data_IF_012220102615
#
_entry.id   IF_012220102615
#
_cell.length_a   1.000
_cell.length_b   1.000
_cell.length_c   1.000
_cell.angle_alpha   90.00
_cell.angle_beta   90.00
_cell.angle_gamma   90.00
#
_symmetry.space_group_name_H-M   'P 1'
#
loop_
_entity.id
_entity.type
_entity.pdbx_description
1 polymer ?
#
# COMPACT_ATOMS: atom_id res chain seq x y z
N UNK A 1 -2.51 6.31 18.43
CA UNK A 1 -2.98 5.52 17.39
C UNK A 1 -3.68 7.17 16.42
N UNK A 2 -3.15 7.87 15.51
CA UNK A 2 -3.28 8.63 15.12
C UNK A 2 -3.98 8.57 13.79
N UNK A 3 -4.57 7.32 13.29
CA UNK A 3 -5.27 7.59 11.92
C UNK A 3 -6.44 7.83 11.85
N UNK A 4 -7.29 7.37 13.11
CA UNK A 4 -8.77 7.90 13.16
C UNK A 4 -8.95 9.03 12.74
N UNK A 5 -8.60 10.38 14.03
CA UNK A 5 -8.25 11.77 14.28
C UNK A 5 -8.21 12.47 13.21
N UNK A 6 -7.04 11.59 11.99
CA UNK A 6 -7.20 12.41 10.73
C UNK A 6 -8.28 12.72 9.81
N UNK A 7 -8.46 11.27 9.85
CA UNK A 7 -10.14 11.02 9.04
C UNK A 7 -11.13 11.87 9.87
N UNK A 8 -11.60 11.59 10.95
CA UNK A 8 -12.48 12.40 11.33
C UNK A 8 -12.59 13.90 11.09
N UNK A 9 -11.43 14.35 11.65
CA UNK A 9 -11.02 16.16 11.04
C UNK A 9 -11.79 16.44 9.94
N UNK A 10 -11.13 15.52 8.72
CA UNK A 10 -11.49 15.50 7.30
C UNK A 10 -12.88 15.57 7.54
N UNK A 11 -13.62 14.68 7.88
CA UNK A 11 -15.13 14.45 7.75
C UNK A 11 -16.00 15.78 8.51
N UNK A 12 -15.17 16.23 9.24
CA UNK A 12 -15.94 17.33 10.34
C UNK A 12 -15.73 18.52 9.93
N UNK A 13 -14.37 18.90 8.97
CA UNK A 13 -14.18 20.31 8.26
C UNK A 13 -15.31 20.23 6.97
N UNK A 14 -15.23 18.84 6.51
CA UNK A 14 -15.77 18.89 4.69
C UNK A 14 -14.87 19.25 3.84
N UNK A 15 -13.22 18.99 4.77
CA UNK A 15 -12.34 19.19 3.60
C UNK A 15 -11.35 18.40 3.48
N UNK A 16 -10.80 18.35 2.49
CA UNK A 16 -9.83 16.92 1.59
C UNK A 16 -7.90 17.91 1.92
N UNK A 17 -8.29 19.06 2.15
CA UNK A 17 -7.09 19.98 2.05
C UNK A 17 -6.11 19.44 3.04
N UNK A 18 -4.66 19.79 3.25
CA UNK A 18 -3.22 18.73 3.89
C UNK A 18 -3.66 19.60 5.02
N UNK A 19 -4.01 18.83 5.99
CA UNK A 19 -4.06 19.10 7.40
C UNK A 19 -2.64 19.65 7.84
N UNK A 20 -3.22 21.36 8.55
CA UNK A 20 -2.01 22.23 8.93
C UNK A 20 -2.09 21.48 10.43
N UNK A 21 -0.25 21.49 10.76
CA UNK A 21 -0.06 20.91 11.96
C UNK A 21 1.24 21.39 12.21
N UNK A 22 1.59 21.69 13.90
CA UNK A 22 3.01 22.08 14.22
C UNK A 22 3.49 20.60 14.22
N UNK A 23 2.69 19.65 14.57
CA UNK A 23 3.71 18.21 14.24
C UNK A 23 4.40 17.88 12.87
N UNK A 24 5.44 17.97 12.62
CA UNK A 24 6.08 17.40 11.18
C UNK A 24 5.49 16.11 10.71
N UNK A 25 5.40 15.34 11.72
CA UNK A 25 5.13 13.57 11.10
C UNK A 25 3.36 13.66 10.49
N UNK A 26 2.72 14.60 11.45
CA UNK A 26 1.27 14.85 10.15
C UNK A 26 1.51 15.00 9.34
N UNK A 27 2.40 16.38 8.76
CA UNK A 27 2.05 16.99 7.96
C UNK A 27 2.92 16.41 6.96
N UNK A 28 4.27 15.59 7.35
CA UNK A 28 5.33 15.29 6.61
C UNK A 28 4.93 13.72 6.05
N UNK A 29 3.72 13.13 6.44
CA UNK A 29 3.62 11.34 6.19
C UNK A 29 2.82 11.30 4.94
N UNK A 30 2.63 10.62 4.55
CA UNK A 30 1.93 10.38 3.04
C UNK A 30 0.65 9.34 4.12
N UNK A 31 -0.79 10.09 3.18
CA UNK A 31 -1.93 9.32 3.71
C UNK A 31 -2.45 8.54 3.32
N UNK A 32 -2.56 8.04 2.61
CA UNK A 32 -3.22 7.08 1.95
C UNK A 32 -3.72 5.76 2.42
N UNK A 33 -3.09 5.17 3.39
CA UNK A 33 -3.88 4.57 4.72
C UNK A 33 -4.62 5.30 5.64
N UNK A 34 -5.10 6.79 5.21
CA UNK A 34 -6.00 7.20 6.31
C UNK A 34 -7.07 7.93 5.16
N UNK A 35 -6.63 7.50 4.27
CA UNK A 35 -7.94 8.14 3.34
C UNK A 35 -8.69 6.68 3.07
N UNK A 36 -8.34 5.75 3.19
CA UNK A 36 -9.42 4.42 3.25
C UNK A 36 -10.18 4.41 4.25
N UNK A 37 -9.21 5.02 5.47
CA UNK A 37 -10.73 4.78 6.70
C UNK A 37 -10.98 6.03 6.62
N UNK A 38 -11.03 7.34 5.92
CA UNK A 38 -12.13 8.40 5.71
C UNK A 38 -13.09 7.77 4.73
N UNK A 39 -12.80 7.06 3.75
CA UNK A 39 -13.80 6.70 2.76
C UNK A 39 -14.80 5.56 3.59
N UNK A 40 -14.39 4.53 4.10
CA UNK A 40 -15.15 3.92 5.53
C UNK A 40 -16.38 4.80 6.02
N UNK A 41 -15.35 5.65 7.00
CA UNK A 41 -16.28 6.22 7.65
C UNK A 41 -17.30 7.38 7.03
N UNK A 42 -16.79 7.97 5.82
CA UNK A 42 -17.97 8.91 5.06
C UNK A 42 -19.15 7.75 4.50
N UNK A 43 -18.99 7.04 4.16
CA UNK A 43 -19.82 6.55 3.62
C UNK A 43 -20.85 5.29 4.88
N UNK A 44 -20.12 4.71 5.71
CA UNK A 44 -20.72 3.71 6.24
C UNK A 44 -21.18 4.12 7.61
N UNK A 45 -20.44 5.46 7.83
CA UNK A 45 -20.94 6.31 8.95
C UNK A 45 -20.65 5.59 10.41
N UNK A 46 -19.81 4.56 10.43
CA UNK A 46 -19.34 3.11 11.34
C UNK A 46 -17.59 3.27 12.02
N UNK A 47 -17.59 3.99 12.88
CA UNK A 47 -16.19 3.50 13.03
C UNK A 47 -15.94 2.11 13.77
N UNK A 48 -16.66 1.30 14.12
CA UNK A 48 -15.99 -0.28 14.34
C UNK A 48 -15.15 -0.88 12.66
N UNK A 49 -16.53 -0.76 11.64
CA UNK A 49 -15.83 -0.75 10.41
C UNK A 49 -14.95 0.25 9.87
N UNK A 50 -14.78 0.99 10.03
CA UNK A 50 -13.25 1.89 10.05
C UNK A 50 -11.84 0.96 10.77
N UNK A 51 -12.06 0.48 11.95
CA UNK A 51 -11.11 -0.11 12.34
C UNK A 51 -10.54 -1.58 11.84
N UNK A 52 -11.78 -1.81 10.93
CA UNK A 52 -11.23 -3.30 10.30
C UNK A 52 -11.34 -2.72 8.47
N UNK A 53 -10.80 -1.45 8.40
CA UNK A 53 -10.21 -1.08 6.65
C UNK A 53 -9.18 -1.86 6.31
N UNK A 54 -8.79 -2.79 7.42
CA UNK A 54 -7.61 -3.51 7.26
C UNK A 54 -7.56 -5.24 6.31
N UNK A 55 -8.90 -5.58 6.34
CA UNK A 55 -9.65 -6.67 6.72
C UNK A 55 -9.60 -7.41 4.73
N UNK A 56 -9.44 -6.19 3.53
CA UNK A 56 -9.55 -6.72 2.52
C UNK A 56 -8.24 -6.74 1.89
N UNK A 57 -7.37 -5.99 2.71
CA UNK A 57 -5.72 -6.08 2.77
C UNK A 57 -5.53 -6.91 2.76
N UNK A 58 -5.66 -7.82 4.02
CA UNK A 58 -5.54 -8.90 5.17
C UNK A 58 -5.95 -10.00 4.32
N UNK A 59 -6.85 -10.18 3.85
CA UNK A 59 -7.23 -11.25 2.63
C UNK A 59 -6.55 -11.40 1.58
N UNK A 60 -6.47 -9.90 0.88
CA UNK A 60 -5.65 -10.37 -0.48
C UNK A 60 -4.32 -10.65 -0.40
N UNK A 61 -3.56 -10.11 0.77
CA UNK A 61 -2.10 -10.58 1.34
C UNK A 61 -1.71 -11.67 1.54
N UNK A 62 -2.69 -12.62 2.07
CA UNK A 62 -3.29 -13.75 2.14
C UNK A 62 -3.23 -14.49 1.07
N UNK A 63 -3.91 -14.35 0.23
CA UNK A 63 -3.90 -14.64 -0.96
C UNK A 63 -2.61 -14.73 -1.75
N UNK A 64 -2.11 -13.45 -2.05
CA UNK A 64 -0.83 -13.34 -2.77
C UNK A 64 0.13 -14.30 -2.12
N UNK A 65 0.16 -14.13 -0.83
CA UNK A 65 1.53 -14.76 -0.07
C UNK A 65 1.60 -16.51 -0.64
N UNK A 66 0.23 -17.17 -0.69
CA UNK A 66 -0.09 -18.58 -0.88
C UNK A 66 0.01 -18.65 -2.80
N UNK A 67 -0.03 -17.43 -3.34
CA UNK A 67 -0.05 -17.23 -4.68
C UNK A 67 1.40 -17.53 -5.54
N UNK A 68 1.99 -16.60 -4.29
CA UNK A 68 3.66 -16.41 -4.36
C UNK A 68 4.91 -17.49 -4.17
N UNK A 69 4.19 -18.52 -2.99
CA UNK A 69 4.75 -19.53 -2.36
C UNK A 69 4.58 -20.80 -3.49
N UNK A 70 2.58 -20.83 -4.11
CA UNK A 70 3.01 -22.05 -4.68
C UNK A 70 4.24 -21.94 -6.53
N UNK A 71 4.09 -20.58 -6.56
CA UNK A 71 5.00 -20.09 -7.73
C UNK A 71 6.56 -20.64 -7.57
N UNK A 72 7.07 -20.14 -6.48
CA UNK A 72 8.35 -20.74 -5.65
C UNK A 72 8.41 -22.41 -5.62
N UNK A 73 7.33 -23.22 -6.29
CA UNK A 73 7.66 -24.43 -5.95
C UNK A 73 7.07 -25.10 -4.81
N UNK A 74 6.09 -24.46 -4.14
CA UNK A 74 5.34 -24.88 -2.79
C UNK A 74 3.94 -26.22 -3.36
N UNK A 75 3.75 -27.01 -2.72
CA UNK A 75 2.68 -27.68 -3.30
C UNK A 75 1.55 -26.79 -2.17
N UNK A 76 0.20 -26.41 -2.75
CA UNK A 76 -0.65 -25.75 -2.31
C UNK A 76 -0.81 -26.31 -1.24
N UNK A 77 -1.47 -27.36 -0.65
CA UNK A 77 -1.85 -27.92 0.83
C UNK A 77 -0.41 -26.84 1.70
N UNK A 78 1.12 -26.82 1.51
CA UNK A 78 2.07 -26.40 2.33
C UNK A 78 1.94 -24.94 2.49
N UNK A 79 1.97 -24.16 1.23
CA UNK A 79 1.60 -23.18 1.21
C UNK A 79 0.59 -22.64 1.80
N UNK A 80 -0.36 -23.26 1.60
CA UNK A 80 -1.70 -23.14 2.78
C UNK A 80 -1.01 -23.11 4.09
N UNK A 81 -0.73 -23.80 4.77
CA UNK A 81 -0.32 -24.30 5.87
C UNK A 81 0.44 -23.22 6.17
N UNK A 82 1.89 -22.92 5.61
CA UNK A 82 2.55 -21.45 5.95
C UNK A 82 1.91 -20.25 5.81
N UNK A 83 1.01 -19.89 4.90
CA UNK A 83 0.15 -18.80 4.96
C UNK A 83 -0.72 -18.81 6.36
N UNK A 84 -0.95 -19.66 6.66
CA UNK A 84 -1.88 -19.57 8.16
C UNK A 84 -0.90 -18.88 9.42
N UNK A 85 0.42 -19.30 9.46
CA UNK A 85 0.94 -18.98 9.87
C UNK A 85 0.92 -17.23 10.02
N UNK A 86 1.57 -16.63 8.88
CA UNK A 86 1.09 -15.58 8.97
C UNK A 86 -0.08 -14.77 8.97
N UNK A 87 -0.99 -14.88 8.62
CA UNK A 87 -2.74 -14.81 8.74
C UNK A 87 -3.21 -14.62 10.23
N UNK A 88 -2.91 -16.02 10.79
CA UNK A 88 -3.21 -16.09 12.44
C UNK A 88 -2.27 -15.54 13.14
N UNK A 89 -1.22 -15.36 12.75
CA UNK A 89 -0.01 -14.48 13.54
C UNK A 89 -0.93 -14.04 14.72
N UNK A 90 -0.74 -13.77 16.14
CA UNK A 90 -1.12 -12.84 16.84
C UNK A 90 -1.12 -11.66 16.84
N UNK A 91 0.06 -10.82 16.19
CA UNK A 91 0.24 -9.48 15.37
C UNK A 91 -0.46 -9.60 14.31
N UNK A 92 -0.50 -10.10 13.35
CA UNK A 92 -1.10 -9.50 12.39
C UNK A 92 -3.06 -9.72 12.75
N UNK A 93 -3.49 -10.55 13.50
CA UNK A 93 -5.22 -10.85 14.03
C UNK A 93 -5.19 -9.39 14.98
N UNK A 94 -4.15 -9.17 15.64
CA UNK A 94 -4.44 -7.79 16.56
C UNK A 94 -4.60 -6.64 15.41
N UNK A 95 -3.55 -6.22 14.19
CA UNK A 95 -3.84 -5.27 13.84
C UNK A 95 -4.67 -5.12 12.56
N UNK A 96 -5.09 -6.48 12.43
CA UNK A 96 -6.71 -6.46 11.66
C UNK A 96 -7.70 -5.75 12.24
N UNK A 97 -7.92 -5.31 13.48
CA UNK A 97 -9.11 -5.45 14.39
C UNK A 97 -9.11 -3.60 15.06
N UNK A 98 -7.79 -3.40 14.33
CA UNK A 98 -7.56 -1.73 14.91
C UNK A 98 -7.07 -1.21 13.36
N UNK A 99 -7.55 0.21 13.35
CA UNK A 99 -7.23 0.84 12.07
C UNK A 99 -5.69 1.80 12.28
N UNK A 100 -4.75 0.52 12.01
CA UNK A 100 -3.24 0.86 11.89
C UNK A 100 -3.30 0.99 10.45
N UNK A 101 -2.35 1.17 10.04
CA UNK A 101 -1.76 0.66 8.10
C UNK A 101 -1.13 -0.09 7.98
N UNK A 102 -0.26 -0.49 9.08
CA UNK A 102 1.22 -1.70 8.95
C UNK A 102 0.36 -3.15 8.36
N UNK A 103 -0.53 -3.45 8.57
CA UNK A 103 -0.84 -4.70 8.12
C UNK A 103 -1.50 -4.22 6.26
N UNK A 104 -1.49 -3.10 6.36
CA UNK A 104 -1.81 -2.91 4.79
C UNK A 104 -0.65 -2.99 4.02
N UNK A 105 0.34 -2.36 4.47
CA UNK A 105 1.83 -2.01 4.30
C UNK A 105 2.21 -3.65 3.48
N UNK A 106 1.93 -4.55 4.62
CA UNK A 106 2.81 -5.72 4.64
C UNK A 106 1.83 -6.50 3.53
N UNK A 107 0.87 -6.24 3.19
CA UNK A 107 -0.18 -7.17 2.43
C UNK A 107 0.06 -6.46 1.06
N UNK A 108 0.06 -5.09 1.14
CA UNK A 108 0.59 -4.49 -0.38
C UNK A 108 2.09 -5.08 -0.76
N UNK A 109 3.25 -5.05 0.12
CA UNK A 109 4.30 -6.04 -0.66
C UNK A 109 4.02 -7.15 -0.58
N UNK A 110 3.15 -8.12 -0.30
CA UNK A 110 3.13 -9.49 -0.78
C UNK A 110 2.63 -9.65 -2.16
N UNK A 111 1.27 -8.78 -2.13
CA UNK A 111 0.66 -8.66 -3.25
C UNK A 111 1.62 -8.05 -4.68
N UNK A 112 2.69 -7.04 -4.48
CA UNK A 112 3.40 -6.62 -5.36
C UNK A 112 4.63 -7.52 -5.57
N UNK A 113 5.14 -8.56 -4.48
CA UNK A 113 5.27 -9.74 -4.70
C UNK A 113 5.04 -10.60 -5.77
N UNK A 114 4.06 -10.95 -5.38
CA UNK A 114 3.67 -12.24 -6.35
C UNK A 114 2.69 -11.55 -7.73
N UNK A 115 2.40 -10.33 -7.88
CA UNK A 115 2.42 -9.84 -9.26
C UNK A 115 3.99 -10.26 -10.02
N UNK A 116 4.79 -9.70 -9.19
CA UNK A 116 5.89 -9.27 -10.31
C UNK A 116 6.59 -11.17 -10.64
N UNK A 117 6.47 -11.61 -9.80
CA UNK A 117 6.90 -13.06 -10.03
C UNK A 117 6.03 -13.67 -10.90
N UNK A 118 4.46 -13.56 -11.20
CA UNK A 118 4.42 -13.68 -12.42
C UNK A 118 4.74 -12.94 -13.62
N UNK A 119 5.58 -12.48 -13.42
CA UNK A 119 6.16 -11.67 -14.64
C UNK A 119 5.33 -10.60 -15.63
N UNK A 120 4.31 -9.32 -15.11
CA UNK A 120 3.24 -9.33 -15.96
C UNK A 120 3.25 -8.60 -16.78
N UNK A 121 3.03 -9.14 -18.18
CA UNK A 121 2.81 -8.82 -19.60
C UNK A 121 1.92 -8.36 -20.09
N UNK A 122 0.57 -8.54 -19.49
CA UNK A 122 -0.71 -7.64 -20.11
C UNK A 122 -0.39 -6.43 -19.41
N UNK A 123 -1.38 -5.62 -20.06
CA UNK A 123 -1.78 -4.53 -19.22
C UNK A 123 -2.31 -4.11 -18.35
N UNK A 124 -2.87 -4.82 -18.06
CA UNK A 124 -4.18 -5.35 -16.73
C UNK A 124 -2.83 -5.43 -15.66
N UNK A 125 -2.11 -6.62 -15.78
CA UNK A 125 -1.38 -6.75 -14.69
C UNK A 125 0.19 -5.94 -14.20
N UNK A 126 0.25 -4.74 -15.69
CA UNK A 126 1.43 -3.89 -15.77
C UNK A 126 0.52 -2.53 -14.24
N UNK A 127 -0.91 -2.44 -15.03
CA UNK A 127 -1.49 -1.27 -13.73
C UNK A 127 -1.61 -1.56 -13.12
N UNK A 128 -2.23 -2.80 -12.10
CA UNK A 128 -2.21 -3.47 -11.17
C UNK A 128 -1.06 -3.61 -10.36
N UNK A 129 0.46 -3.87 -10.50
CA UNK A 129 1.31 -3.93 -10.33
C UNK A 129 2.06 -2.81 -9.68
N UNK A 130 1.64 -1.47 -10.76
CA UNK A 130 1.94 -0.28 -10.63
C UNK A 130 1.00 0.63 -9.55
N UNK A 131 -0.44 0.24 -9.37
CA UNK A 131 -1.37 0.55 -8.72
C UNK A 131 -1.02 0.10 -7.23
N UNK A 132 -0.30 -1.37 -6.68
CA UNK A 132 0.14 -1.96 -5.83
C UNK A 132 1.37 -1.21 -5.15
N UNK A 133 2.66 -0.78 -6.03
CA UNK A 133 3.22 -0.51 -5.61
C UNK A 133 2.90 1.52 -4.93
N UNK A 134 2.58 1.25 -6.17
CA UNK A 134 1.72 3.13 -5.42
C UNK A 134 1.56 3.66 -4.27
N UNK A 135 0.14 2.26 -4.01
CA UNK A 135 -0.19 2.11 -2.76
C UNK A 135 0.65 2.32 -1.21
N UNK A 136 1.61 1.30 -1.78
CA UNK A 136 2.51 0.76 -0.54
C UNK A 136 3.70 1.77 -0.42
N UNK A 137 3.73 2.54 -1.39
CA UNK A 137 4.93 3.74 -0.99
C UNK A 137 3.40 5.10 -0.46
N UNK A 138 2.68 5.40 -0.79
CA UNK A 138 1.88 6.29 -0.15
C UNK A 138 0.93 6.42 0.94
N UNK A 139 1.08 4.54 1.80
CA UNK A 139 0.75 4.29 2.90
C UNK A 139 1.52 4.67 3.59
N UNK A 140 2.97 4.38 3.96
CA UNK A 140 3.76 4.76 5.22
C UNK A 140 5.19 4.89 4.93
N UNK A 141 5.62 6.18 5.17
CA UNK A 141 6.67 6.70 4.70
C UNK A 141 7.92 5.85 4.85
N UNK A 142 8.22 5.05 5.80
CA UNK A 142 8.92 3.42 6.12
C UNK A 142 8.49 2.62 5.07
N UNK A 143 8.09 2.65 4.09
CA UNK A 143 7.61 1.61 3.29
C UNK A 143 8.78 1.72 2.15
N UNK A 144 9.35 2.92 1.79
CA UNK A 144 10.41 2.99 0.41
C UNK A 144 11.11 1.88 0.65
N UNK A 145 11.93 1.22 1.76
CA UNK A 145 12.68 0.18 1.29
C UNK A 145 12.17 -0.84 0.39
N UNK A 146 11.01 -1.49 1.51
CA UNK A 146 9.88 -2.14 1.04
C UNK A 146 9.78 -2.10 -0.81
N UNK A 147 9.45 -0.85 -1.55
CA UNK A 147 9.38 -0.47 -2.61
C UNK A 147 10.52 -0.61 -3.20
N UNK A 148 11.45 -0.33 -2.99
CA UNK A 148 13.24 -0.39 -3.59
C UNK A 148 13.61 -1.67 -3.52
N UNK A 149 12.84 -2.76 -2.54
CA UNK A 149 12.81 -4.27 -3.22
C UNK A 149 12.45 -5.13 -4.11
N UNK A 150 11.20 -4.72 -4.39
CA UNK A 150 10.11 -4.71 -5.68
C UNK A 150 10.81 -4.12 -6.61
N UNK A 151 11.18 -2.91 -6.59
CA UNK A 151 11.48 -1.96 -7.89
C UNK A 151 12.88 -3.23 -8.32
N UNK A 152 13.92 -3.36 -7.49
CA UNK A 152 14.76 -4.13 -7.55
C UNK A 152 14.77 -5.50 -8.23
N UNK A 153 13.95 -5.93 -7.71
CA UNK A 153 13.06 -7.83 -8.11
C UNK A 153 12.57 -7.43 -9.53
N UNK A 154 11.46 -5.93 -9.76
CA UNK A 154 11.44 -5.95 -10.87
C UNK A 154 12.18 -5.51 -12.00
N UNK A 155 13.33 -4.99 -11.83
CA UNK A 155 13.88 -4.96 -12.68
C UNK A 155 15.21 -5.68 -13.03
N UNK A 156 15.09 -6.45 -12.36
CA UNK A 156 16.12 -8.06 -12.25
C UNK A 156 15.48 -9.20 -13.15
N UNK A 157 14.17 -9.17 -13.25
CA UNK A 157 13.30 -10.06 -13.61
C UNK A 157 13.14 -10.09 -15.16
N UNK A 158 12.86 -8.47 -15.35
CA UNK A 158 12.77 -7.64 -16.46
C UNK A 158 13.63 -7.47 -17.73
N UNK A 159 15.24 -7.57 -16.97
CA UNK A 159 16.52 -7.30 -17.88
C UNK A 159 16.44 -8.23 -19.09
N UNK A 160 16.06 -9.43 -18.99
CA UNK A 160 15.80 -10.17 -20.14
C UNK A 160 14.63 -9.94 -21.50
N UNK A 161 13.86 -9.42 -21.13
CA UNK A 161 12.59 -9.23 -21.85
C UNK A 161 11.85 -8.04 -22.34
N UNK A 162 11.65 -7.12 -23.24
CA UNK A 162 11.37 -5.85 -23.67
C UNK A 162 9.93 -6.20 -23.22
N UNK A 163 9.20 -6.56 -23.41
CA UNK A 163 7.85 -6.70 -23.02
C UNK A 163 7.77 -6.36 -21.38
N UNK A 164 8.66 -7.19 -20.91
CA UNK A 164 8.44 -6.85 -19.40
C UNK A 164 9.30 -5.15 -18.60
N UNK A 165 9.84 -4.82 -19.79
CA UNK A 165 10.22 -3.53 -19.61
C UNK A 165 9.06 -2.42 -19.78
N UNK A 166 8.38 -2.58 -20.58
CA UNK A 166 7.32 -1.81 -21.41
C UNK A 166 6.19 -1.48 -19.73
N UNK A 167 6.30 -2.96 -19.62
CA UNK A 167 5.18 -3.41 -18.70
C UNK A 167 5.61 -2.44 -17.47
N UNK A 168 6.98 -2.39 -16.63
CA UNK A 168 7.57 -1.98 -15.69
C UNK A 168 7.66 -0.45 -15.76
N UNK A 169 7.91 -0.25 -16.64
CA UNK A 169 7.46 1.42 -17.19
C UNK A 169 6.26 2.07 -17.02
N UNK A 170 5.34 1.48 -17.58
CA UNK A 170 3.52 1.86 -16.91
C UNK A 170 3.71 1.10 -15.76
N UNK A 171 4.22 0.51 -14.59
CA UNK A 171 3.72 0.12 -13.65
C UNK A 171 4.60 1.54 -12.62
N UNK A 172 5.75 2.14 -13.23
CA UNK A 172 6.10 3.22 -12.34
C UNK A 172 5.55 4.70 -13.32
N UNK A 173 4.34 4.45 -14.15
CA UNK A 173 3.98 6.12 -13.94
C UNK A 173 2.96 5.87 -13.52
N UNK A 174 1.94 4.79 -13.28
CA UNK A 174 1.01 4.49 -12.47
C UNK A 174 0.92 4.78 -10.53
N UNK A 175 2.20 4.58 -10.37
CA UNK A 175 3.24 4.73 -9.12
C UNK A 175 2.72 6.38 -8.88
N UNK A 176 3.83 6.98 -10.07
CA UNK A 176 4.29 8.53 -10.06
C UNK A 176 2.75 9.40 -9.69
N UNK A 177 1.54 8.63 -10.64
CA UNK A 177 0.34 9.42 -10.67
C UNK A 177 -0.15 9.16 -9.29
N UNK A 178 -0.53 8.00 -8.75
CA UNK A 178 -0.77 7.85 -7.30
C UNK A 178 -0.69 8.96 -6.33
N UNK A 179 1.09 9.17 -6.69
CA UNK A 179 2.13 9.58 -5.36
C UNK A 179 2.37 11.28 -5.43
N UNK A 180 1.86 11.49 -6.97
CA UNK A 180 2.45 12.87 -6.98
C UNK A 180 2.24 14.14 -6.74
N UNK A 181 0.66 14.03 -6.20
CA UNK A 181 -0.13 15.19 -5.42
C UNK A 181 0.58 15.72 -4.45
N UNK A 182 1.33 14.48 -3.33
CA UNK A 182 1.55 14.65 -2.11
C UNK A 182 2.69 14.97 -2.22
N UNK A 183 3.82 14.41 -3.25
CA UNK A 183 5.17 14.89 -2.95
C UNK A 183 5.38 16.25 -3.37
N UNK A 184 4.38 16.76 -4.68
CA UNK A 184 5.02 17.86 -5.16
C UNK A 184 4.01 18.74 -4.11
N UNK A 185 3.13 18.38 -3.50
CA UNK A 185 2.76 19.18 -2.42
C UNK A 185 3.71 19.90 -1.24
N UNK A 186 4.14 18.70 -0.56
CA UNK A 186 5.66 18.93 0.17
C UNK A 186 6.60 19.51 -0.52
N UNK A 187 7.25 19.65 -1.90
CA UNK A 187 8.11 20.56 -2.49
C UNK A 187 7.63 21.80 -2.32
N UNK A 188 6.32 22.28 -2.87
CA UNK A 188 5.73 23.68 -2.39
C UNK A 188 5.94 23.99 -1.25
N UNK A 189 5.65 23.29 -0.43
CA UNK A 189 5.43 23.78 0.98
C UNK A 189 7.18 24.06 2.13
N UNK A 190 8.30 23.24 1.45
CA UNK A 190 9.57 23.61 1.78
C UNK A 190 10.02 24.60 1.04
N UNK A 191 9.54 24.86 -0.19
CA UNK A 191 10.15 26.48 -0.36
C UNK A 191 9.41 27.28 -0.08
N UNK A 192 7.92 27.58 0.71
CA UNK A 192 7.59 28.51 1.47
C UNK A 192 7.71 28.92 2.70
N UNK A 193 8.57 28.38 3.12
CA UNK A 193 8.85 28.20 4.83
C UNK A 193 10.81 28.47 4.72
N UNK A 194 11.18 28.68 3.53
CA UNK A 194 12.35 29.37 3.22
C UNK A 194 12.83 30.36 2.89
N UNK A 195 11.37 31.03 2.72
CA UNK A 195 11.77 32.66 2.01
C UNK A 195 10.88 33.70 3.19
#
# INVERSE_FOLDING_TARGET
>A
MYHIPIALLRLQEGDLSRLESSWSYIVGYPETGEWFILWIMAFLRNQSLADMVQWPFWLFGTIALISLSTKLGAKLSDAILGTTVWCLAPVAILQAREAYIDLIVASLFWMGMSLLCHRPTSLAAAVLTGLVIGLLFGTKLGAGGLVGILVIYGLASGRHDKKQLGTFLLSAICFAVLNSYWYLSNATLSVSHRS
#
